data_IF_933106671961
#
_entry.id   IF_933106671961
#
_cell.length_a   1.000
_cell.length_b   1.000
_cell.length_c   1.000
_cell.angle_alpha   90.00
_cell.angle_beta   90.00
_cell.angle_gamma   90.00
#
_symmetry.space_group_name_H-M   'P 1'
#
loop_
_entity.id
_entity.type
_entity.pdbx_description
1 polymer ?
#
# COMPACT_ATOMS: atom_id res chain seq x y z
N UNK A 1 -17.42 60.49 -22.21
CA UNK A 1 -16.89 60.40 -22.65
C UNK A 1 -16.30 58.67 -21.46
N UNK A 2 -16.19 57.40 -21.72
CA UNK A 2 -16.31 56.20 -21.35
C UNK A 2 -14.96 56.01 -21.18
N UNK A 3 -14.32 55.63 -19.93
CA UNK A 3 -12.78 55.09 -19.74
C UNK A 3 -12.79 53.49 -20.25
N UNK A 4 -12.25 52.83 -20.46
CA UNK A 4 -12.20 51.08 -20.32
C UNK A 4 -11.63 50.73 -18.98
N UNK A 5 -12.05 49.91 -18.29
CA UNK A 5 -11.42 49.36 -17.38
C UNK A 5 -10.49 47.78 -18.33
N UNK A 6 -9.36 47.65 -18.20
CA UNK A 6 -8.69 46.64 -18.68
C UNK A 6 -9.24 45.72 -17.45
N UNK A 7 -9.58 44.24 -17.93
CA UNK A 7 -9.81 43.14 -17.52
C UNK A 7 -8.18 42.71 -17.18
N UNK A 8 -7.62 42.46 -15.77
CA UNK A 8 -6.42 41.55 -15.44
C UNK A 8 -7.20 40.29 -15.92
N UNK A 9 -7.34 39.27 -16.87
CA UNK A 9 -7.23 38.25 -16.50
C UNK A 9 -6.39 37.33 -15.49
N UNK A 10 -6.13 36.76 -14.12
CA UNK A 10 -5.51 35.89 -13.02
C UNK A 10 -5.27 34.45 -14.11
N UNK A 11 -4.49 34.52 -14.77
CA UNK A 11 -3.78 33.11 -15.25
C UNK A 11 -3.57 32.42 -14.03
N UNK A 12 -4.06 31.57 -13.82
CA UNK A 12 -3.70 30.72 -12.42
C UNK A 12 -2.76 29.49 -12.90
N UNK A 13 -1.88 29.15 -13.51
CA UNK A 13 -0.73 28.36 -13.67
C UNK A 13 -0.94 27.63 -12.62
N UNK A 14 -1.68 26.31 -12.81
CA UNK A 14 -1.05 25.17 -11.93
C UNK A 14 -0.02 24.30 -11.79
N UNK A 15 0.93 24.77 -11.01
CA UNK A 15 2.60 23.71 -11.80
C UNK A 15 2.05 22.63 -10.70
N UNK A 16 1.64 21.39 -11.61
CA UNK A 16 1.85 20.01 -10.72
C UNK A 16 3.28 20.11 -10.49
N UNK A 17 4.22 20.65 -9.09
CA UNK A 17 5.26 20.26 -8.94
C UNK A 17 4.93 18.50 -8.79
N UNK A 18 5.53 17.89 -9.93
CA UNK A 18 5.95 16.28 -10.03
C UNK A 18 6.96 16.50 -9.31
N UNK A 19 6.95 16.37 -7.81
CA UNK A 19 8.11 15.80 -6.76
C UNK A 19 8.07 14.62 -7.23
N UNK A 20 9.52 14.24 -7.92
CA UNK A 20 9.87 13.08 -7.74
C UNK A 20 9.66 11.82 -7.20
N UNK A 21 9.22 11.07 -6.66
CA UNK A 21 9.15 10.37 -5.39
C UNK A 21 10.27 10.12 -5.16
N UNK A 22 11.06 10.62 -4.10
CA UNK A 22 11.92 10.57 -3.40
C UNK A 22 11.81 8.94 -2.99
N UNK A 23 12.27 7.98 -3.89
CA UNK A 23 13.00 6.87 -3.62
C UNK A 23 14.30 6.55 -2.76
N UNK A 24 13.99 6.90 -1.38
CA UNK A 24 15.70 7.48 -0.70
C UNK A 24 16.18 5.87 -1.73
N UNK A 25 17.69 6.35 -1.80
CA UNK A 25 18.64 5.31 -1.89
C UNK A 25 18.14 3.54 -1.94
N UNK A 26 17.33 3.28 -2.94
CA UNK A 26 16.32 1.67 -3.06
C UNK A 26 17.23 1.06 -3.56
N UNK A 27 18.23 0.23 -2.63
CA UNK A 27 19.60 -0.81 -3.44
C UNK A 27 19.10 -1.92 -3.49
N UNK A 28 17.77 -2.27 -3.26
CA UNK A 28 17.39 -3.36 -3.56
C UNK A 28 16.08 -3.49 -4.34
N UNK A 29 16.42 -4.67 -5.17
CA UNK A 29 14.59 -4.43 -6.09
C UNK A 29 14.07 -4.91 -5.36
N UNK A 30 13.94 -6.04 -4.70
CA UNK A 30 12.84 -7.13 -4.32
C UNK A 30 12.52 -6.32 -3.23
N UNK A 31 12.85 -5.77 -2.39
CA UNK A 31 12.57 -5.63 -1.07
C UNK A 31 12.05 -3.62 -1.68
N UNK A 32 12.10 -3.12 -2.81
CA UNK A 32 11.27 -2.06 -3.34
C UNK A 32 9.92 -2.50 -4.08
N UNK A 33 10.10 -3.59 -5.19
CA UNK A 33 8.91 -4.84 -5.20
C UNK A 33 7.89 -4.96 -3.88
N UNK A 34 8.71 -5.40 -2.68
CA UNK A 34 7.65 -5.47 -1.61
C UNK A 34 6.66 -4.56 -1.27
N UNK A 35 7.72 -3.29 -1.22
CA UNK A 35 7.00 -1.82 -1.24
C UNK A 35 6.24 -1.46 -1.97
N UNK A 36 6.27 -1.69 -2.87
CA UNK A 36 5.11 -1.58 -4.32
C UNK A 36 4.41 -1.86 -4.08
N UNK A 37 3.95 -3.28 -3.88
CA UNK A 37 3.04 -4.38 -3.90
C UNK A 37 1.78 -3.49 -2.07
N UNK A 38 2.82 -2.89 -1.07
CA UNK A 38 2.20 -2.86 0.05
C UNK A 38 1.55 -1.40 -0.51
N UNK A 39 2.13 -0.35 -0.84
CA UNK A 39 1.47 1.09 -1.36
C UNK A 39 -0.19 0.52 -2.16
N UNK A 40 -0.07 -0.37 -2.50
CA UNK A 40 -1.24 -0.72 -3.59
C UNK A 40 -2.15 -1.75 -2.41
N UNK A 41 -1.88 -1.77 -1.14
CA UNK A 41 -2.63 -2.05 -0.10
C UNK A 41 -2.50 -3.92 -0.29
N UNK A 42 -1.89 -4.41 -1.24
CA UNK A 42 -1.49 -5.71 -1.55
C UNK A 42 -0.95 -6.89 -0.32
N UNK A 43 -1.13 -6.02 0.87
CA UNK A 43 0.13 -6.64 1.59
C UNK A 43 -0.17 -8.31 2.02
N UNK A 44 -0.82 -8.81 1.69
CA UNK A 44 -0.30 -10.36 1.68
C UNK A 44 0.59 -10.81 0.62
N UNK A 45 0.31 -9.92 -0.65
CA UNK A 45 1.53 -10.48 -1.78
C UNK A 45 2.80 -9.82 -1.06
N UNK A 46 2.96 -8.25 -0.15
CA UNK A 46 3.75 -7.56 0.38
C UNK A 46 4.81 -8.85 1.21
N UNK A 47 3.65 -9.33 2.20
CA UNK A 47 4.17 -9.88 3.25
C UNK A 47 4.88 -11.27 2.63
N UNK A 48 4.87 -12.04 1.76
CA UNK A 48 5.35 -13.15 1.58
C UNK A 48 6.62 -13.10 0.00
N UNK A 49 6.44 -12.29 -0.52
CA UNK A 49 7.90 -11.59 -1.21
C UNK A 49 8.94 -11.09 0.31
N UNK A 50 8.35 -10.05 1.27
CA UNK A 50 9.66 -9.53 1.80
C UNK A 50 10.32 -10.47 2.65
N UNK A 51 9.24 -11.58 3.19
CA UNK A 51 9.44 -12.66 4.57
C UNK A 51 10.55 -13.92 3.39
N UNK A 52 9.91 -13.65 2.33
CA UNK A 52 10.87 -14.87 1.59
C UNK A 52 12.94 -14.22 1.43
N UNK A 53 12.82 -12.75 0.89
CA UNK A 53 13.65 -12.40 0.51
C UNK A 53 14.86 -12.20 2.18
N UNK A 54 13.85 -11.89 3.25
CA UNK A 54 14.55 -11.73 4.06
C UNK A 54 14.86 -13.49 5.04
N UNK A 55 14.16 -14.45 4.48
CA UNK A 55 14.70 -15.20 4.87
C UNK A 55 15.76 -15.89 4.02
N UNK A 56 15.75 -15.82 2.83
CA UNK A 56 16.98 -16.17 2.03
C UNK A 56 18.04 -15.45 2.51
N UNK A 57 17.93 -14.08 2.81
CA UNK A 57 19.09 -13.21 3.35
C UNK A 57 20.32 -13.51 4.48
N UNK A 58 19.10 -14.07 5.35
CA UNK A 58 19.64 -14.77 6.80
C UNK A 58 20.11 -16.14 6.67
N UNK A 59 20.25 -16.70 5.58
CA UNK A 59 20.42 -18.57 4.99
C UNK A 59 22.03 -17.90 4.40
N UNK A 60 22.49 -16.61 4.26
CA UNK A 60 23.59 -16.64 3.47
C UNK A 60 24.37 -16.75 4.49
N UNK A 61 25.89 -17.12 3.60
CA UNK A 61 27.03 -17.76 4.19
C UNK A 61 27.92 -16.03 4.48
N UNK A 62 27.80 -14.83 3.49
CA UNK A 62 27.94 -13.78 3.63
C UNK A 62 27.25 -12.51 3.43
N UNK A 63 26.47 -12.22 4.15
CA UNK A 63 24.94 -11.63 3.56
C UNK A 63 25.11 -10.24 3.59
N UNK A 64 26.13 -9.71 3.89
CA UNK A 64 26.69 -8.08 3.61
C UNK A 64 27.24 -7.67 2.33
N UNK A 65 26.90 -8.97 1.18
CA UNK A 65 27.56 -8.69 -0.47
C UNK A 65 26.06 -8.85 -0.99
N UNK A 66 25.21 -8.89 -0.45
CA UNK A 66 23.90 -8.84 -1.08
C UNK A 66 23.13 -7.31 -0.68
N UNK A 67 22.86 -7.12 -1.40
CA UNK A 67 21.91 -5.85 -1.62
C UNK A 67 20.56 -5.28 -0.71
N UNK A 68 20.27 -6.55 -0.11
CA UNK A 68 19.11 -6.15 1.10
C UNK A 68 19.81 -6.01 2.00
N UNK A 69 21.22 -5.83 2.30
CA UNK A 69 22.08 -5.75 3.33
C UNK A 69 21.90 -4.42 3.59
N UNK A 70 21.76 -2.94 2.34
CA UNK A 70 21.56 -1.88 2.63
C UNK A 70 20.28 -1.49 3.61
N UNK A 71 19.60 -2.10 3.09
CA UNK A 71 17.88 -2.21 3.63
C UNK A 71 17.47 -3.34 5.04
N UNK A 72 18.02 -4.14 5.10
CA UNK A 72 17.78 -5.27 6.19
C UNK A 72 16.67 -5.04 7.79
N UNK A 73 17.53 -3.87 8.27
CA UNK A 73 16.56 -3.03 9.29
C UNK A 73 14.98 -3.10 8.89
N UNK A 74 14.84 -2.14 7.71
CA UNK A 74 14.00 -1.65 7.22
C UNK A 74 13.03 -2.67 6.44
N UNK A 75 13.50 -3.61 6.34
CA UNK A 75 12.73 -4.67 5.55
C UNK A 75 12.36 -5.37 6.52
N UNK A 76 13.35 -6.02 7.73
CA UNK A 76 12.76 -6.77 9.15
C UNK A 76 11.38 -5.77 9.92
N UNK A 77 11.56 -4.55 9.87
CA UNK A 77 10.57 -3.68 10.29
C UNK A 77 9.41 -3.65 9.28
N UNK A 78 9.55 -3.59 8.05
CA UNK A 78 8.13 -3.76 7.29
C UNK A 78 7.46 -5.26 7.14
N UNK A 79 8.13 -6.05 6.90
CA UNK A 79 7.92 -7.38 7.34
C UNK A 79 6.72 -7.74 8.66
N UNK A 80 6.85 -7.01 9.68
CA UNK A 80 6.00 -6.39 10.84
C UNK A 80 4.77 -5.77 10.84
N UNK A 81 5.20 -4.50 9.61
CA UNK A 81 3.80 -3.70 9.20
C UNK A 81 3.06 -4.44 8.36
N UNK A 82 3.36 -5.14 7.74
CA UNK A 82 2.40 -6.13 6.82
C UNK A 82 1.99 -7.37 7.30
N UNK A 83 2.78 -7.66 7.98
CA UNK A 83 1.90 -8.39 8.99
C UNK A 83 0.76 -7.96 10.29
N UNK A 84 0.76 -6.45 10.39
CA UNK A 84 -0.45 -6.09 10.48
C UNK A 84 -1.49 -5.68 10.12
N UNK A 85 -1.23 -5.02 8.85
CA UNK A 85 -2.35 -4.85 7.85
C UNK A 85 -2.73 -5.92 7.58
N UNK A 86 -2.06 -7.12 6.92
CA UNK A 86 -2.68 -8.28 6.44
C UNK A 86 -4.14 -8.70 7.90
N UNK A 87 -3.74 -8.93 8.83
CA UNK A 87 -3.91 -9.23 10.01
C UNK A 87 -5.40 -7.96 10.18
N UNK A 88 -5.23 -7.00 9.87
CA UNK A 88 -6.62 -6.32 9.77
C UNK A 88 -7.18 -6.31 8.66
N UNK A 89 -7.40 -6.87 7.67
CA UNK A 89 -8.01 -7.46 6.56
C UNK A 89 -8.50 -8.03 7.25
N UNK A 90 -7.75 -9.20 7.55
CA UNK A 90 -8.86 -11.06 8.14
C UNK A 90 -9.43 -10.21 9.10
N UNK A 91 -9.57 -9.60 9.98
CA UNK A 91 -10.73 -9.05 11.03
C UNK A 91 -11.33 -8.30 10.32
N UNK A 92 -11.29 -6.63 9.61
CA UNK A 92 -12.44 -6.53 8.42
C UNK A 92 -13.10 -7.47 7.86
N UNK A 93 -12.81 -8.56 7.09
CA UNK A 93 -13.36 -9.22 6.11
C UNK A 93 -14.18 -10.05 7.13
N UNK A 94 -13.70 -10.55 8.62
CA UNK A 94 -14.63 -11.36 9.67
C UNK A 94 -15.80 -10.30 10.26
N UNK A 95 -15.35 -9.15 10.51
CA UNK A 95 -16.49 -8.00 10.82
C UNK A 95 -17.36 -7.64 9.65
N UNK A 96 -17.24 -7.88 8.46
CA UNK A 96 -18.27 -7.68 7.87
C UNK A 96 -18.90 -9.06 7.20
N UNK A 97 -18.28 -9.97 7.08
CA UNK A 97 -18.90 -11.91 6.83
C UNK A 97 -20.20 -11.43 8.19
N UNK A 98 -19.66 -10.72 9.40
CA UNK A 98 -20.51 -11.21 10.59
C UNK A 98 -22.06 -10.23 10.35
N UNK A 99 -22.01 -9.24 9.76
CA UNK A 99 -22.49 -8.19 9.02
C UNK A 99 -23.51 -8.74 8.52
N UNK A 100 -22.87 -9.14 7.12
CA UNK A 100 -23.59 -10.22 6.10
C UNK A 100 -24.45 -11.57 6.49
N UNK A 101 -24.25 -12.00 7.55
CA UNK A 101 -24.98 -13.47 8.40
C UNK A 101 -25.78 -12.67 9.20
N UNK A 102 -26.04 -11.85 9.52
CA UNK A 102 -26.92 -10.70 10.86
C UNK A 102 -28.08 -10.98 10.13
N UNK A 103 -28.79 -10.54 11.32
CA UNK A 103 -30.36 -10.36 11.13
C UNK A 103 -30.00 -8.09 10.47
N UNK A 104 -29.81 -7.98 9.64
CA UNK A 104 -29.94 -6.75 8.37
C UNK A 104 -31.15 -6.31 7.62
N UNK A 105 -31.04 -5.29 7.37
CA UNK A 105 -31.52 -4.65 6.13
C UNK A 105 -31.11 -5.35 4.54
N UNK A 106 -31.96 -5.44 3.68
CA UNK A 106 -31.24 -5.62 2.86
C UNK A 106 -30.30 -4.62 2.03
N UNK A 107 -30.62 -3.86 2.25
CA UNK A 107 -29.59 -2.32 2.16
C UNK A 107 -28.08 -2.52 2.48
N UNK A 108 -27.99 -2.73 3.83
CA UNK A 108 -27.30 -3.13 4.73
C UNK A 108 -26.48 -4.34 4.03
N UNK A 109 -27.09 -5.44 3.74
CA UNK A 109 -26.71 -6.72 3.30
C UNK A 109 -26.31 -6.47 1.98
N UNK A 110 -26.32 -5.80 1.34
CA UNK A 110 -25.87 -5.63 -0.01
C UNK A 110 -24.22 -5.12 -0.11
N UNK A 111 -24.50 -3.58 0.82
CA UNK A 111 -23.12 -3.19 1.05
C UNK A 111 -21.92 -3.99 1.52
N UNK A 112 -22.30 -4.63 2.56
CA UNK A 112 -21.40 -6.09 3.10
C UNK A 112 -20.94 -6.68 2.26
N UNK A 113 -22.04 -7.33 1.46
CA UNK A 113 -21.34 -8.35 -0.08
C UNK A 113 -20.75 -7.40 -0.67
N UNK A 114 -20.96 -6.18 -0.95
CA UNK A 114 -19.95 -5.82 -1.98
C UNK A 114 -18.53 -5.51 -0.99
N UNK A 115 -18.04 -4.69 -0.17
CA UNK A 115 -17.35 -4.32 0.81
C UNK A 115 -16.52 -5.77 0.97
N UNK A 116 -17.07 -7.33 1.30
CA UNK A 116 -16.56 -8.47 1.54
C UNK A 116 -15.94 -8.56 0.09
N UNK A 117 -16.58 -8.79 -0.96
CA UNK A 117 -16.00 -8.79 -2.28
C UNK A 117 -14.68 -7.84 -2.44
N UNK A 118 -14.68 -6.69 -2.28
CA UNK A 118 -13.74 -6.16 -2.36
C UNK A 118 -12.56 -6.22 -1.29
N UNK A 119 -12.49 -6.97 -0.68
CA UNK A 119 -11.66 -6.91 0.14
C UNK A 119 -10.69 -8.31 0.11
N UNK A 120 -12.41 -9.49 -0.42
CA UNK A 120 -11.35 -10.62 -1.37
C UNK A 120 -10.88 -10.18 -2.55
N UNK A 121 -11.20 -9.31 -3.56
CA UNK A 121 -10.61 -9.08 -4.63
C UNK A 121 -9.15 -8.26 -4.58
N UNK A 122 -9.25 -7.17 -3.49
CA UNK A 122 -7.80 -6.52 -3.18
C UNK A 122 -6.85 -7.84 -2.32
N UNK A 123 -7.67 -9.05 -2.20
CA UNK A 123 -6.26 -10.18 -1.52
C UNK A 123 -5.65 -10.86 -2.80
N UNK A 124 -5.92 -10.43 -3.83
CA UNK A 124 -5.91 -11.62 -4.98
C UNK A 124 -7.00 -12.15 -5.73
#
# INVERSE_FOLDING_TARGET
>A
MRTPRPLIGLSLALGLAVYPAMGGDLRDLYFGEALYHAWQGQYFDALQRLDTEVAMYRGLDQPELDTLHYHINDAEFSVGDFELDYRMHHRAGRAIKAVLEGAVDEAVRNEAAFRLARIHFQKG
#
